data_IF_788326670959
#
_entry.id   IF_788326670959
#
_cell.length_a   1.000
_cell.length_b   1.000
_cell.length_c   1.000
_cell.angle_alpha   90.00
_cell.angle_beta   90.00
_cell.angle_gamma   90.00
#
_symmetry.space_group_name_H-M   'P 1'
#
loop_
_entity.id
_entity.type
_entity.pdbx_description
1 polymer ?
#
# COMPACT_ATOMS: atom_id res chain seq x y z
N UNK A 1 22.11 -25.33 -23.16
CA UNK A 1 22.62 -23.88 -22.74
C UNK A 1 21.35 -23.55 -22.06
N UNK A 2 21.90 -22.64 -21.04
CA UNK A 2 20.99 -22.36 -19.68
C UNK A 2 20.35 -20.88 -20.09
N UNK A 3 18.99 -20.78 -20.28
CA UNK A 3 18.90 -19.54 -20.58
C UNK A 3 17.82 -18.49 -19.97
N UNK A 4 17.89 -19.20 -18.38
CA UNK A 4 17.25 -18.49 -16.79
C UNK A 4 18.88 -18.07 -15.93
N UNK A 5 18.45 -17.09 -14.93
CA UNK A 5 19.73 -17.07 -13.99
C UNK A 5 18.81 -17.89 -12.76
N UNK A 6 19.65 -18.70 -12.61
CA UNK A 6 19.14 -19.39 -11.43
C UNK A 6 19.51 -18.35 -10.08
N UNK A 7 18.17 -17.30 -9.25
CA UNK A 7 18.35 -16.93 -8.22
C UNK A 7 17.72 -17.75 -6.93
N UNK A 8 18.70 -17.87 -6.16
CA UNK A 8 19.00 -18.82 -4.20
C UNK A 8 17.97 -18.29 -3.97
N UNK A 9 16.93 -18.30 -3.33
CA UNK A 9 15.85 -17.37 -2.34
C UNK A 9 16.40 -17.87 -1.16
N UNK A 10 16.58 -17.43 -0.35
CA UNK A 10 16.70 -18.16 1.05
C UNK A 10 15.51 -17.88 1.73
N UNK A 11 15.19 -18.61 2.74
CA UNK A 11 13.46 -18.47 3.47
C UNK A 11 14.33 -17.33 4.65
N UNK A 12 13.00 -16.28 4.42
CA UNK A 12 12.68 -15.60 5.38
C UNK A 12 12.70 -15.92 6.75
N UNK A 13 13.30 -15.32 7.76
CA UNK A 13 13.23 -15.18 8.57
C UNK A 13 11.95 -15.08 9.61
N UNK A 14 11.05 -14.47 8.58
CA UNK A 14 9.92 -13.96 9.37
C UNK A 14 8.92 -14.46 8.07
N UNK A 15 8.14 -15.57 7.73
CA UNK A 15 7.72 -16.08 6.73
C UNK A 15 6.26 -15.57 6.84
N UNK A 16 5.66 -15.11 5.94
CA UNK A 16 3.87 -14.84 5.95
C UNK A 16 3.56 -16.09 5.82
N UNK A 17 2.27 -15.97 7.30
CA UNK A 17 1.49 -17.12 7.26
C UNK A 17 0.13 -16.73 7.43
N UNK A 18 -0.70 -17.75 7.65
CA UNK A 18 -2.38 -17.19 7.81
C UNK A 18 -2.17 -16.31 9.27
N UNK A 19 -1.53 -16.90 10.20
CA UNK A 19 -1.67 -15.59 11.06
C UNK A 19 -0.97 -14.37 10.98
N UNK A 20 -0.32 -14.03 10.14
CA UNK A 20 0.08 -12.60 9.41
C UNK A 20 -0.79 -11.58 9.08
N UNK A 21 -0.67 -10.96 9.67
CA UNK A 21 -1.31 -9.63 9.09
C UNK A 21 -0.53 -8.72 8.44
N UNK A 22 -1.17 -8.01 7.08
CA UNK A 22 -0.63 -8.19 5.74
C UNK A 22 -0.88 -6.61 5.46
N UNK A 23 -0.56 -5.56 5.19
CA UNK A 23 -0.52 -4.56 4.94
C UNK A 23 0.26 -3.55 3.61
N UNK A 24 -0.25 -3.89 2.40
CA UNK A 24 0.43 -3.67 1.24
C UNK A 24 -0.19 -2.35 0.62
N UNK A 25 0.94 -1.45 0.72
CA UNK A 25 1.11 0.16 -0.04
C UNK A 25 1.84 0.03 -0.86
N UNK A 26 0.94 0.66 -2.07
CA UNK A 26 1.88 1.09 -3.56
C UNK A 26 1.31 0.92 -4.45
N UNK A 27 2.14 0.92 -5.59
CA UNK A 27 1.25 1.02 -7.01
C UNK A 27 0.33 0.22 -7.64
N UNK A 28 0.24 -0.31 -8.59
CA UNK A 28 -0.88 -1.65 -9.15
C UNK A 28 -0.47 -2.72 -8.92
N UNK A 29 0.95 -2.93 -8.32
CA UNK A 29 1.65 -3.66 -7.72
C UNK A 29 0.84 -4.83 -6.81
N UNK A 30 1.34 -3.30 -5.69
CA UNK A 30 0.35 -3.54 -4.42
C UNK A 30 -0.72 -4.66 -4.51
N UNK A 31 -1.63 -3.79 -5.12
CA UNK A 31 -2.76 -4.15 -5.72
C UNK A 31 -2.97 -5.70 -5.99
N UNK A 32 -2.21 -6.39 -7.17
CA UNK A 32 -2.11 -7.50 -7.77
C UNK A 32 -1.74 -8.39 -6.85
N UNK A 33 -0.79 -8.15 -6.30
CA UNK A 33 -0.38 -9.11 -4.86
C UNK A 33 -1.50 -9.20 -3.33
N UNK A 34 -1.93 -7.84 -3.63
CA UNK A 34 -3.34 -7.90 -2.54
C UNK A 34 -4.44 -8.99 -3.24
N UNK A 35 -5.02 -8.89 -4.39
CA UNK A 35 -5.98 -9.94 -4.90
C UNK A 35 -5.27 -11.40 -4.59
N UNK A 36 -4.35 -11.74 -4.72
CA UNK A 36 -3.81 -12.62 -4.27
C UNK A 36 -3.52 -13.48 -2.79
N UNK A 37 -3.44 -12.45 -1.85
CA UNK A 37 -3.43 -12.74 -0.37
C UNK A 37 -5.02 -12.89 -0.29
N UNK A 38 -5.87 -11.95 -1.23
CA UNK A 38 -7.41 -12.22 -0.68
C UNK A 38 -7.95 -13.73 -0.77
N UNK A 39 -7.42 -13.94 -2.42
CA UNK A 39 -8.10 -15.08 -3.06
C UNK A 39 -7.49 -16.54 -2.13
N UNK A 40 -5.91 -16.39 -1.23
CA UNK A 40 -5.69 -17.47 -0.31
C UNK A 40 -6.56 -16.95 1.19
N UNK A 41 -6.98 -15.84 1.22
CA UNK A 41 -7.95 -15.83 2.47
C UNK A 41 -6.56 -15.15 3.39
N UNK A 42 -5.79 -14.90 3.56
CA UNK A 42 -4.82 -14.15 4.24
C UNK A 42 -5.12 -12.65 4.61
N UNK A 43 -5.11 -12.41 5.97
CA UNK A 43 -5.68 -11.39 6.68
C UNK A 43 -4.79 -10.54 6.05
N UNK A 44 -4.57 -9.10 5.13
CA UNK A 44 -4.38 -8.31 4.55
C UNK A 44 -5.49 -6.94 4.00
N UNK A 45 -5.00 -5.55 4.47
CA UNK A 45 -5.03 -4.67 3.67
C UNK A 45 -4.38 -3.99 2.90
N UNK A 46 -5.08 -3.37 1.46
CA UNK A 46 -4.41 -3.57 0.46
C UNK A 46 -4.78 -2.13 0.01
N UNK A 47 -3.87 -0.91 0.36
CA UNK A 47 -4.10 0.74 -0.83
C UNK A 47 -5.33 1.25 0.01
N UNK A 48 -5.33 1.15 1.51
CA UNK A 48 -6.84 1.65 1.94
C UNK A 48 -6.46 3.35 1.95
N UNK A 49 -5.81 3.98 1.12
CA UNK A 49 -5.92 5.59 0.86
C UNK A 49 -5.99 5.34 -0.76
N UNK A 50 -6.25 4.81 -1.61
CA UNK A 50 -6.07 4.05 -3.03
C UNK A 50 -4.03 4.00 -3.37
N UNK A 51 -4.30 4.11 -4.63
CA UNK A 51 -3.34 3.82 -5.13
C UNK A 51 -1.62 4.99 -5.27
N UNK A 52 -1.21 4.84 -3.78
CA UNK A 52 -0.06 5.53 -3.60
C UNK A 52 1.31 5.31 -3.88
N UNK A 53 2.43 5.59 -4.33
CA UNK A 53 3.43 5.30 -5.06
C UNK A 53 4.58 6.26 -5.04
N UNK A 54 4.22 7.44 -4.32
CA UNK A 54 5.16 8.41 -3.89
C UNK A 54 5.71 8.31 -2.46
N UNK A 55 7.09 8.05 -2.64
CA UNK A 55 7.54 7.54 -1.37
C UNK A 55 7.67 8.12 -0.49
N UNK A 56 6.95 9.45 -0.13
CA UNK A 56 6.81 10.55 0.84
C UNK A 56 5.68 10.87 0.85
N UNK A 57 4.82 10.47 0.10
CA UNK A 57 3.53 10.72 0.60
C UNK A 57 3.15 9.28 1.47
N UNK A 58 3.73 8.07 0.89
CA UNK A 58 3.58 6.80 1.96
C UNK A 58 3.90 6.94 3.18
N UNK A 59 5.25 7.99 3.36
CA UNK A 59 5.76 7.89 4.72
C UNK A 59 4.85 8.66 5.84
N UNK A 60 4.00 10.00 5.30
CA UNK A 60 3.13 10.67 5.63
C UNK A 60 1.98 10.36 5.93
N UNK A 61 1.65 9.06 5.13
CA UNK A 61 0.19 8.54 5.35
C UNK A 61 0.57 7.40 6.76
N UNK A 62 1.93 6.98 6.97
CA UNK A 62 1.74 6.16 7.37
C UNK A 62 2.18 7.01 9.23
N UNK A 63 2.85 8.04 9.32
CA UNK A 63 3.33 8.80 9.83
C UNK A 63 1.69 9.22 11.13
N UNK A 64 0.59 9.45 10.00
CA UNK A 64 -0.85 9.53 10.31
C UNK A 64 -1.45 8.48 10.88
N UNK A 65 -1.27 7.41 11.06
CA UNK A 65 -2.14 6.18 10.91
C UNK A 65 -1.15 5.80 12.37
N UNK A 66 0.18 5.70 12.43
CA UNK A 66 0.98 5.01 13.69
C UNK A 66 0.07 6.21 15.14
N UNK A 67 0.01 7.80 14.48
CA UNK A 67 -0.17 8.93 15.45
C UNK A 67 -1.30 9.16 15.71
N UNK A 68 -2.65 8.13 14.69
CA UNK A 68 -3.84 8.38 15.19
C UNK A 68 -4.49 10.01 14.36
N UNK A 69 -3.24 10.84 13.24
CA UNK A 69 -3.77 11.90 13.07
C UNK A 69 -4.73 11.95 11.99
N UNK A 70 -6.03 12.12 12.31
CA UNK A 70 -7.43 12.22 10.99
C UNK A 70 -6.95 13.34 10.40
N UNK A 71 -7.90 13.02 9.47
CA UNK A 71 -7.74 14.18 7.90
C UNK A 71 -9.11 15.45 7.99
N UNK A 72 -8.33 16.24 8.27
CA UNK A 72 -9.48 18.03 8.30
C UNK A 72 -9.56 18.24 7.53
N UNK A 73 -10.53 19.57 7.63
CA UNK A 73 -10.99 20.60 5.56
C UNK A 73 -9.70 21.25 5.39
N UNK A 74 -8.71 21.25 6.16
CA UNK A 74 -7.33 22.49 5.90
C UNK A 74 -6.59 21.41 5.31
N UNK A 75 -6.80 19.81 5.18
CA UNK A 75 -6.03 18.64 4.37
C UNK A 75 -6.42 18.53 2.61
N UNK A 76 -7.58 19.57 2.70
CA UNK A 76 -8.58 19.08 1.15
C UNK A 76 -8.51 20.65 0.64
N UNK A 77 -8.19 21.03 -0.30
CA UNK A 77 -8.52 22.06 -1.32
C UNK A 77 -9.23 21.77 -2.18
N UNK A 78 -10.07 22.70 -2.85
CA UNK A 78 -10.68 22.73 -3.89
C UNK A 78 -10.08 23.29 -4.78
N UNK A 79 -9.73 23.20 -6.23
CA UNK A 79 -8.68 23.40 -7.73
C UNK A 79 -9.10 22.68 -8.80
N UNK A 80 -9.50 23.63 -9.73
CA UNK A 80 -9.48 23.15 -11.16
C UNK A 80 -11.05 21.94 -11.40
N UNK A 81 -12.27 22.48 -10.33
CA UNK A 81 -13.53 22.07 -10.05
C UNK A 81 -13.08 20.69 -9.75
N UNK A 82 -12.11 20.16 -8.96
CA UNK A 82 -12.21 19.09 -8.47
C UNK A 82 -11.61 19.31 -6.83
N UNK A 83 -11.82 18.36 -6.12
CA UNK A 83 -11.12 18.54 -4.80
C UNK A 83 -9.64 17.65 -4.38
N UNK A 84 -8.87 18.15 -3.89
CA UNK A 84 -7.58 17.68 -3.99
C UNK A 84 -7.08 17.65 -2.70
N UNK A 85 -6.24 16.19 -2.26
CA UNK A 85 -5.40 16.38 -1.34
C UNK A 85 -3.88 15.95 -1.49
N UNK A 86 -3.13 16.61 -1.02
CA UNK A 86 -1.32 16.01 -1.54
C UNK A 86 -1.00 14.94 -1.01
N UNK A 87 -1.90 13.91 0.11
CA UNK A 87 -1.13 12.86 0.88
C UNK A 87 -1.88 11.89 0.35
N UNK A 88 -2.89 12.00 -0.38
CA UNK A 88 -3.71 10.75 -1.07
C UNK A 88 -3.91 10.83 -2.18
N UNK A 89 -4.35 9.49 -2.92
CA UNK A 89 -4.96 9.91 -4.63
C UNK A 89 -6.34 9.98 -4.22
N UNK A 90 -6.74 10.48 -5.64
CA UNK A 90 -8.54 11.10 -5.69
C UNK A 90 -9.40 9.41 -5.83
N UNK A 91 -8.59 8.65 -6.31
CA UNK A 91 -9.58 7.10 -5.79
C UNK A 91 -10.22 6.60 -4.25
N UNK A 92 -10.93 7.40 -4.03
CA UNK A 92 -12.06 6.48 -2.82
C UNK A 92 -13.26 5.36 -3.71
#
# INVERSE_FOLDING_TARGET
MQFTTKVPVEKSINPITYRSKIMALGSCFAENMGKKFDYFKFQNTTNPFGIIFNPVSIEKLVNRIVNKSEFTENDIFFHNELWHCFEVHSEL
#
